data_IF_419242039479
#
_entry.id   IF_419242039479
#
_cell.length_a   1.000
_cell.length_b   1.000
_cell.length_c   1.000
_cell.angle_alpha   90.00
_cell.angle_beta   90.00
_cell.angle_gamma   90.00
#
_symmetry.space_group_name_H-M   'P 1'
#
loop_
_entity.id
_entity.type
_entity.pdbx_description
1 polymer ?
#
# COMPACT_ATOMS: atom_id res chain seq x y z
N UNK A 1 33.83 -7.73 13.47
CA UNK A 1 33.03 -6.92 13.71
C UNK A 1 33.43 -5.40 12.97
N UNK A 2 34.26 -4.91 13.41
CA UNK A 2 34.78 -3.71 12.69
C UNK A 2 35.09 -3.96 10.77
N UNK A 3 35.60 -4.92 10.96
CA UNK A 3 35.69 -4.63 9.48
C UNK A 3 34.39 -4.13 8.47
N UNK A 4 32.99 -5.11 9.00
CA UNK A 4 31.63 -4.59 8.26
C UNK A 4 31.65 -3.27 8.31
N UNK A 5 31.70 -2.99 8.90
CA UNK A 5 31.37 -1.50 9.59
C UNK A 5 32.20 -0.52 8.69
N UNK A 6 33.11 -0.90 8.48
CA UNK A 6 34.25 0.52 7.36
C UNK A 6 33.79 -0.05 6.36
N UNK A 7 33.46 -1.18 5.46
CA UNK A 7 33.18 -1.21 4.12
C UNK A 7 31.97 -1.38 3.29
N UNK A 8 31.02 -0.88 4.28
CA UNK A 8 29.66 -0.81 4.01
C UNK A 8 28.96 0.56 4.67
N UNK A 9 29.64 1.72 5.42
CA UNK A 9 28.80 2.85 6.13
C UNK A 9 30.07 3.66 6.90
N UNK A 10 31.00 3.92 5.94
CA UNK A 10 32.18 5.17 6.29
C UNK A 10 32.26 5.42 7.44
N UNK A 11 33.08 6.51 7.81
CA UNK A 11 33.48 6.91 8.93
C UNK A 11 32.01 8.07 9.28
N UNK A 12 31.05 7.71 8.73
CA UNK A 12 30.11 9.15 9.32
C UNK A 12 28.84 7.50 10.04
N UNK A 13 28.89 7.05 11.03
CA UNK A 13 28.28 6.40 11.63
C UNK A 13 26.98 7.11 12.60
N UNK A 14 27.99 8.44 12.83
CA UNK A 14 27.08 9.53 13.76
C UNK A 14 26.01 10.02 12.42
N UNK A 15 26.00 10.05 11.31
CA UNK A 15 24.78 10.33 9.95
C UNK A 15 23.94 9.22 9.95
N UNK A 16 24.50 8.11 10.05
CA UNK A 16 23.28 6.88 10.16
C UNK A 16 22.52 6.63 11.95
N UNK A 17 22.91 6.87 12.99
CA UNK A 17 21.86 7.22 14.07
C UNK A 17 21.40 8.74 13.48
N UNK A 18 21.88 9.81 12.89
CA UNK A 18 21.03 11.12 13.08
C UNK A 18 19.89 10.43 12.19
N UNK A 19 19.74 9.69 11.06
CA UNK A 19 19.04 9.44 10.00
C UNK A 19 18.11 8.43 10.25
N UNK A 20 18.38 7.39 11.82
CA UNK A 20 17.49 6.72 12.03
C UNK A 20 16.04 7.35 13.23
N UNK A 21 17.14 8.11 14.07
CA UNK A 21 16.64 8.93 15.17
C UNK A 21 15.38 9.48 14.51
N UNK A 22 15.81 10.38 13.37
CA UNK A 22 14.90 11.21 12.33
C UNK A 22 13.76 10.19 11.70
N UNK A 23 14.08 9.07 11.54
CA UNK A 23 13.30 8.13 11.50
C UNK A 23 11.83 8.06 11.85
N UNK A 24 12.18 7.42 13.62
CA UNK A 24 12.00 6.86 14.74
C UNK A 24 10.89 8.78 15.00
N UNK A 25 11.18 9.70 15.28
CA UNK A 25 10.92 11.03 14.70
C UNK A 25 9.26 10.83 14.00
N UNK A 26 9.84 10.82 12.77
CA UNK A 26 8.79 10.85 11.59
C UNK A 26 7.68 9.89 12.21
N UNK A 27 8.18 8.20 12.35
CA UNK A 27 6.77 7.74 12.84
C UNK A 27 6.46 8.03 13.90
N UNK A 28 7.00 8.55 15.00
CA UNK A 28 6.29 8.72 16.38
C UNK A 28 4.88 10.24 15.44
N UNK A 29 5.55 11.20 14.97
CA UNK A 29 5.16 12.31 14.13
C UNK A 29 3.64 11.58 13.57
N UNK A 30 3.71 10.66 12.86
CA UNK A 30 2.76 9.91 11.83
C UNK A 30 1.50 9.81 12.92
N UNK A 31 1.95 8.72 13.81
CA UNK A 31 0.86 8.44 14.48
C UNK A 31 0.12 9.58 15.51
N UNK A 32 1.04 10.81 15.95
CA UNK A 32 0.24 11.89 16.60
C UNK A 32 -0.94 12.60 15.58
N UNK A 33 -0.18 12.23 14.22
CA UNK A 33 -0.96 12.72 13.49
C UNK A 33 -2.45 12.54 13.38
N UNK A 34 -2.49 11.01 13.34
CA UNK A 34 -3.61 10.24 13.02
C UNK A 34 -4.38 10.51 14.28
N UNK A 35 -3.77 10.50 15.80
CA UNK A 35 -4.12 10.85 16.95
C UNK A 35 -5.17 12.19 17.05
N UNK A 36 -4.32 13.12 16.22
CA UNK A 36 -4.93 14.97 16.53
C UNK A 36 -6.52 14.28 15.20
N UNK A 37 -6.10 13.94 14.39
CA UNK A 37 -7.34 14.11 13.15
C UNK A 37 -8.25 13.25 13.55
N UNK A 38 -8.33 11.84 14.23
CA UNK A 38 -9.68 10.96 15.19
C UNK A 38 -10.07 12.08 15.91
N UNK A 39 -9.04 13.10 16.78
CA UNK A 39 -9.79 13.75 17.87
C UNK A 39 -10.80 14.81 16.97
N UNK A 40 -10.00 15.56 15.86
CA UNK A 40 -11.08 16.09 14.72
C UNK A 40 -12.36 15.61 14.50
N UNK A 41 -12.12 14.47 13.88
CA UNK A 41 -13.34 13.49 13.24
C UNK A 41 -14.28 13.29 14.20
N UNK A 42 -13.76 12.82 15.33
CA UNK A 42 -15.01 12.48 16.47
C UNK A 42 -15.80 13.91 16.69
N UNK A 43 -15.36 14.90 16.43
CA UNK A 43 -16.67 16.03 17.01
C UNK A 43 -17.12 16.68 15.57
N UNK A 44 -17.36 16.12 14.79
CA UNK A 44 -18.03 16.32 13.27
C UNK A 44 -19.26 15.02 13.35
N UNK A 45 -20.25 15.77 13.89
CA UNK A 45 -21.19 14.68 14.23
C UNK A 45 -22.17 14.29 12.68
N UNK A 46 -21.05 14.14 11.78
CA UNK A 46 -21.88 13.76 10.06
C UNK A 46 -22.38 12.54 10.23
N UNK A 47 -22.65 12.02 9.42
CA UNK A 47 -23.62 10.66 9.15
C UNK A 47 -22.84 9.66 9.19
N UNK A 48 -22.93 8.96 10.20
CA UNK A 48 -22.35 8.07 10.74
C UNK A 48 -21.16 6.86 9.86
N UNK A 49 -21.62 6.48 8.89
CA UNK A 49 -21.87 6.21 7.42
C UNK A 49 -20.44 6.62 6.87
N UNK A 50 -20.35 7.70 6.28
CA UNK A 50 -19.49 8.66 6.05
C UNK A 50 -18.15 8.34 6.82
N UNK A 51 -18.26 8.70 8.33
CA UNK A 51 -17.53 8.26 9.53
C UNK A 51 -16.81 7.06 8.96
N UNK A 52 -17.42 6.19 9.03
CA UNK A 52 -16.90 4.46 9.17
C UNK A 52 -16.25 4.53 7.84
N UNK A 53 -16.54 5.16 6.98
CA UNK A 53 -16.06 4.38 5.93
C UNK A 53 -14.54 5.60 5.50
N UNK A 54 -14.60 6.90 6.07
CA UNK A 54 -13.68 7.66 5.63
C UNK A 54 -12.66 6.66 6.34
N UNK A 55 -12.61 6.70 7.82
CA UNK A 55 -11.91 5.81 9.15
C UNK A 55 -11.50 4.90 8.71
N UNK A 56 -11.88 4.24 8.08
CA UNK A 56 -11.45 2.93 8.12
C UNK A 56 -10.34 2.60 7.06
N UNK A 57 -10.51 3.95 5.98
CA UNK A 57 -9.96 3.89 4.46
C UNK A 57 -8.96 4.63 4.15
N UNK A 58 -8.99 6.08 5.30
CA UNK A 58 -8.03 6.40 4.64
C UNK A 58 -7.07 6.56 5.82
N UNK A 59 -6.98 6.52 6.99
CA UNK A 59 -6.29 6.49 8.13
C UNK A 59 -4.71 5.67 7.76
N UNK A 60 -5.00 4.26 7.68
CA UNK A 60 -3.51 3.25 7.03
C UNK A 60 -2.82 4.16 6.05
N UNK A 61 -3.36 4.09 4.58
CA UNK A 61 -2.67 4.50 3.88
C UNK A 61 -1.99 5.72 3.50
N UNK A 62 -2.92 6.59 4.40
CA UNK A 62 -2.38 8.37 4.55
C UNK A 62 -1.62 8.24 5.91
N UNK A 63 -1.67 7.14 6.38
CA UNK A 63 -0.29 7.62 7.40
C UNK A 63 1.13 7.13 6.85
N UNK A 64 1.26 6.04 6.10
CA UNK A 64 2.20 5.19 4.96
C UNK A 64 2.84 7.26 4.40
N UNK A 65 1.78 7.46 3.52
CA UNK A 65 1.79 8.51 2.52
C UNK A 65 2.60 9.82 3.34
N UNK A 66 2.09 9.74 4.96
CA UNK A 66 3.02 11.29 5.55
C UNK A 66 4.00 10.63 6.00
N UNK A 67 4.82 9.58 6.04
CA UNK A 67 5.73 8.87 6.53
C UNK A 67 6.95 9.07 5.24
N UNK A 68 6.08 8.88 4.25
CA UNK A 68 7.10 9.23 2.95
C UNK A 68 7.24 10.61 2.59
N UNK A 69 6.76 11.24 2.87
CA UNK A 69 6.69 12.56 2.95
C UNK A 69 7.84 13.78 3.44
N UNK A 70 8.00 12.78 4.70
CA UNK A 70 8.64 13.62 6.12
C UNK A 70 9.59 12.88 5.79
N UNK A 71 10.01 11.96 5.26
CA UNK A 71 11.26 11.20 5.08
C UNK A 71 12.12 11.88 3.85
N UNK A 72 10.56 12.26 2.79
CA UNK A 72 11.68 13.38 1.37
C UNK A 72 11.91 13.83 2.31
N UNK A 73 11.68 14.97 3.34
CA UNK A 73 12.26 16.46 3.82
C UNK A 73 13.18 15.95 4.35
N UNK A 74 12.96 15.08 5.20
CA UNK A 74 14.66 14.86 5.93
C UNK A 74 15.93 14.80 5.32
N UNK A 75 15.65 13.79 4.25
CA UNK A 75 16.79 13.71 3.36
C UNK A 75 17.11 14.61 2.30
N UNK A 76 16.34 15.94 2.39
CA UNK A 76 16.55 17.35 1.89
C UNK A 76 17.23 18.01 2.49
N UNK A 77 17.12 17.87 4.22
CA UNK A 77 17.61 18.35 5.38
C UNK A 77 19.06 17.98 6.10
N UNK A 78 19.09 16.74 5.32
CA UNK A 78 20.34 15.83 5.87
C UNK A 78 21.00 15.19 4.75
N UNK A 79 22.38 15.92 3.93
CA UNK A 79 22.76 15.26 2.90
C UNK A 79 23.60 14.16 3.39
N UNK A 80 23.17 12.69 3.07
CA UNK A 80 23.83 12.13 3.57
C UNK A 80 24.85 11.29 2.32
N UNK A 81 26.05 10.63 2.86
CA UNK A 81 27.08 10.04 1.83
C UNK A 81 26.31 9.76 0.67
N UNK A 82 27.34 9.37 -0.59
CA UNK A 82 26.75 9.10 -2.07
C UNK A 82 26.19 7.73 -2.27
N UNK A 83 26.70 7.03 -1.79
CA UNK A 83 26.01 5.60 -1.91
C UNK A 83 25.14 5.30 -0.92
N UNK A 84 24.68 6.14 0.30
CA UNK A 84 23.45 5.86 0.84
C UNK A 84 22.01 6.47 0.12
N UNK A 85 22.39 7.83 -0.45
CA UNK A 85 21.72 8.88 -1.12
C UNK A 85 21.30 7.95 -2.23
N UNK A 86 21.72 7.53 -2.97
CA UNK A 86 21.14 6.46 -4.59
C UNK A 86 19.96 5.04 -3.78
N UNK A 87 20.50 4.54 -2.53
CA UNK A 87 19.92 3.74 -1.97
C UNK A 87 18.36 3.95 -1.49
N UNK A 88 18.35 5.05 -0.37
CA UNK A 88 17.58 5.75 0.49
C UNK A 88 16.53 6.15 -0.65
N UNK A 89 16.78 6.71 -1.91
CA UNK A 89 15.96 7.31 -2.86
C UNK A 89 15.24 6.18 -3.50
N UNK A 90 15.85 5.49 -4.15
CA UNK A 90 15.34 3.98 -4.51
C UNK A 90 13.99 3.00 -3.38
N UNK A 91 14.79 3.03 -2.05
CA UNK A 91 14.15 2.61 -1.21
C UNK A 91 12.86 3.92 -1.20
N UNK A 92 12.57 4.84 -0.70
CA UNK A 92 11.63 5.78 -1.01
C UNK A 92 10.88 5.97 -2.11
N UNK A 93 11.02 5.96 -3.46
CA UNK A 93 10.40 5.47 -4.37
C UNK A 93 9.45 4.70 -4.32
N UNK A 94 10.25 3.60 -4.23
CA UNK A 94 9.14 2.41 -3.99
C UNK A 94 8.19 2.20 -2.76
N UNK A 95 8.36 3.16 -1.70
CA UNK A 95 7.74 3.26 -0.95
C UNK A 95 6.12 4.07 -1.26
N UNK A 96 6.68 5.04 -2.04
CA UNK A 96 5.71 6.18 -2.73
C UNK A 96 4.79 5.15 -3.66
N UNK A 97 5.50 4.85 -4.81
CA UNK A 97 4.35 3.40 -5.76
C UNK A 97 3.84 2.70 -4.53
N UNK A 98 4.34 2.11 -3.17
CA UNK A 98 3.28 1.42 -2.38
C UNK A 98 2.31 2.08 -2.00
N UNK A 99 2.41 3.54 -1.39
CA UNK A 99 1.18 4.21 -0.95
C UNK A 99 0.50 4.84 -1.96
N UNK A 100 0.85 4.92 -3.26
CA UNK A 100 0.15 5.52 -4.17
C UNK A 100 -1.00 4.02 -4.76
N UNK A 101 -0.16 3.29 -5.05
CA UNK A 101 -0.98 1.57 -5.42
C UNK A 101 -1.93 1.52 -4.15
N UNK A 102 -1.89 1.50 -2.91
CA UNK A 102 -2.35 1.38 -1.54
C UNK A 102 -3.88 2.21 -1.74
N UNK A 103 -3.42 3.46 -2.08
CA UNK A 103 -4.77 4.32 -2.04
C UNK A 103 -5.67 3.50 -3.04
N UNK A 104 -5.17 3.63 -4.60
CA UNK A 104 -6.40 3.42 -5.44
C UNK A 104 -6.97 2.35 -5.22
N UNK A 105 -6.17 1.37 -4.32
CA UNK A 105 -6.66 -0.19 -4.17
C UNK A 105 -7.83 -0.01 -3.07
N UNK A 106 -7.78 0.78 -2.05
CA UNK A 106 -8.90 0.98 -0.94
C UNK A 106 -10.01 2.07 -1.77
N UNK A 107 -9.71 2.70 -2.28
CA UNK A 107 -10.56 3.69 -3.59
C UNK A 107 -11.55 2.70 -4.15
N UNK A 108 -10.91 1.88 -5.19
CA UNK A 108 -11.86 1.01 -5.66
C UNK A 108 -12.48 -0.15 -4.76
N UNK A 109 -12.81 -0.48 -3.26
CA UNK A 109 -12.97 -1.17 -2.29
C UNK A 109 -14.12 -0.17 -2.36
N UNK A 110 -14.65 0.92 -2.28
CA UNK A 110 -15.30 1.94 -1.66
C UNK A 110 -17.00 1.58 -2.76
N UNK A 111 -15.93 1.81 -4.49
CA UNK A 111 -16.91 1.84 -5.19
C UNK A 111 -18.08 0.78 -5.63
N UNK A 112 -18.24 -0.38 -5.37
CA UNK A 112 -19.12 -1.09 -5.29
C UNK A 112 -19.83 -1.26 -3.89
N UNK A 113 -19.30 -1.14 -3.03
CA UNK A 113 -20.32 -0.78 -1.72
C UNK A 113 -21.36 0.46 -1.64
N UNK A 114 -20.89 1.39 -2.27
CA UNK A 114 -21.45 2.91 -2.58
C UNK A 114 -22.48 2.60 -3.59
N UNK A 115 -22.38 2.19 -5.15
CA UNK A 115 -23.30 1.44 -5.60
C UNK A 115 -24.20 0.12 -5.50
N UNK A 116 -23.47 -0.57 -4.31
CA UNK A 116 -24.78 -1.53 -4.06
C UNK A 116 -25.77 -1.12 -2.83
N UNK A 117 -25.81 -0.28 -2.36
CA UNK A 117 -26.71 0.57 -1.45
C UNK A 117 -27.55 1.11 -2.01
N UNK A 118 -26.61 2.14 -3.31
CA UNK A 118 -27.89 3.13 -4.29
C UNK A 118 -28.92 2.08 -4.81
N UNK A 119 -28.70 1.04 -4.82
CA UNK A 119 -29.25 -0.26 -6.03
C UNK A 119 -30.02 -1.41 -5.13
N UNK A 120 -30.72 -0.85 -4.48
CA UNK A 120 -31.22 -2.17 -3.20
C UNK A 120 -32.36 -3.42 -4.30
N UNK A 121 -32.15 -2.83 -5.58
CA UNK A 121 -33.48 -4.00 -6.20
C UNK A 121 -32.74 -4.97 -6.84
N UNK A 122 -31.52 -4.93 -7.40
CA UNK A 122 -31.14 -5.37 -8.60
C UNK A 122 -29.76 -6.53 -8.13
N UNK A 123 -30.42 -7.62 -7.52
CA UNK A 123 -28.65 -8.55 -6.89
C UNK A 123 -28.32 -9.10 -7.55
N UNK A 124 -28.29 -8.89 -8.88
CA UNK A 124 -27.03 -9.81 -9.82
C UNK A 124 -26.47 -8.89 -10.67
N UNK A 125 -26.80 -7.42 -10.25
CA UNK A 125 -25.73 -6.66 -10.76
C UNK A 125 -24.25 -6.02 -10.28
N UNK A 126 -24.99 -6.24 -8.46
CA UNK A 126 -24.09 -5.72 -7.56
C UNK A 126 -22.77 -7.11 -7.59
N UNK A 127 -23.74 -8.19 -7.75
CA UNK A 127 -22.47 -9.29 -7.50
C UNK A 127 -21.01 -9.27 -8.49
N UNK A 128 -21.72 -8.97 -9.41
CA UNK A 128 -20.61 -8.67 -10.81
C UNK A 128 -19.94 -7.29 -10.64
N UNK A 129 -20.21 -6.57 -9.84
CA UNK A 129 -19.13 -5.29 -9.79
C UNK A 129 -18.18 -5.73 -8.41
N UNK A 130 -19.11 -6.08 -7.84
CA UNK A 130 -18.07 -6.54 -6.44
C UNK A 130 -16.62 -7.76 -6.72
N UNK A 131 -16.95 -8.57 -7.77
CA UNK A 131 -15.94 -9.49 -8.32
C UNK A 131 -15.12 -8.81 -9.14
N UNK A 132 -15.52 -8.02 -9.77
CA UNK A 132 -14.76 -7.05 -10.77
C UNK A 132 -13.27 -5.74 -9.67
N UNK A 133 -13.97 -5.69 -9.07
CA UNK A 133 -13.35 -4.57 -7.74
C UNK A 133 -12.43 -5.45 -7.17
N UNK A 134 -12.38 -6.89 -7.54
CA UNK A 134 -11.38 -7.52 -6.37
C UNK A 134 -10.40 -8.57 -7.57
N UNK A 135 -10.80 -8.19 -8.72
CA UNK A 135 -9.75 -8.91 -9.65
C UNK A 135 -8.74 -7.26 -9.99
N UNK A 136 -9.54 -5.63 -9.91
CA UNK A 136 -8.82 -4.41 -10.44
C UNK A 136 -7.48 -4.18 -8.87
N UNK A 137 -7.93 -4.86 -7.77
CA UNK A 137 -7.33 -4.41 -6.85
C UNK A 137 -6.15 -5.35 -6.86
N UNK A 138 -6.02 -6.75 -7.19
CA UNK A 138 -4.93 -7.37 -7.30
C UNK A 138 -4.16 -7.64 -8.75
N UNK A 139 -5.01 -6.70 -9.98
CA UNK A 139 -3.93 -5.82 -10.50
C UNK A 139 -3.03 -4.74 -10.36
N UNK A 140 -3.58 -4.08 -9.45
CA UNK A 140 -2.80 -2.90 -8.90
C UNK A 140 -1.68 -3.22 -8.57
N UNK A 141 -1.62 -4.17 -7.15
CA UNK A 141 -0.93 -4.91 -6.76
C UNK A 141 0.68 -5.60 -7.50
N UNK A 142 -0.08 -6.27 -8.18
CA UNK A 142 1.10 -6.84 -9.52
C UNK A 142 1.57 -6.29 -10.32
N UNK A 143 1.46 -4.67 -10.37
CA UNK A 143 1.65 -3.39 -10.93
C UNK A 143 2.78 -2.78 -10.32
N UNK A 144 2.46 -2.51 -9.47
CA UNK A 144 2.68 -1.98 -7.99
C UNK A 144 4.32 -2.87 -7.63
N UNK A 145 3.81 -4.09 -7.48
CA UNK A 145 5.36 -5.10 -7.48
C UNK A 145 6.61 -4.95 -8.86
N UNK A 146 5.79 -4.84 -10.03
CA UNK A 146 6.45 -5.00 -11.55
C UNK A 146 7.59 -3.61 -11.40
N UNK A 147 6.95 -2.24 -10.69
CA UNK A 147 7.37 -0.88 -11.20
C UNK A 147 8.37 -1.29 -9.88
N UNK A 148 8.49 -1.57 -8.46
CA UNK A 148 9.15 -1.47 -6.98
C UNK A 148 10.46 -2.14 -7.96
N UNK A 149 10.14 -3.41 -8.26
CA UNK A 149 11.43 -4.10 -8.49
C UNK A 149 11.95 -3.00 -10.30
N UNK A 150 11.44 -2.79 -10.80
CA UNK A 150 12.45 -1.93 -12.30
C UNK A 150 13.16 -1.14 -11.27
N UNK A 151 12.60 -0.58 -10.35
CA UNK A 151 13.06 1.06 -9.62
C UNK A 151 14.74 0.11 -8.96
N UNK A 152 14.90 -1.00 -8.94
CA UNK A 152 16.03 -1.51 -8.17
C UNK A 152 16.72 -2.03 -9.65
N UNK A 153 16.60 -2.04 -10.91
CA UNK A 153 17.64 -2.78 -11.50
C UNK A 153 17.39 -4.17 -11.95
N UNK A 154 16.30 -4.88 -11.29
CA UNK A 154 16.73 -6.36 -11.46
C UNK A 154 15.54 -6.37 -12.74
N UNK A 155 16.17 -7.84 -13.35
CA UNK A 155 15.59 -8.29 -14.53
C UNK A 155 14.10 -8.10 -14.74
N UNK A 156 13.55 -7.44 -15.35
CA UNK A 156 11.80 -7.71 -15.65
C UNK A 156 11.31 -9.01 -15.43
N UNK A 157 12.10 -10.33 -16.27
CA UNK A 157 11.82 -11.31 -16.77
C UNK A 157 12.00 -12.10 -15.81
N UNK A 158 12.68 -12.26 -14.70
CA UNK A 158 13.05 -13.04 -13.66
C UNK A 158 11.66 -12.65 -12.45
N UNK A 159 11.33 -11.16 -12.48
CA UNK A 159 9.94 -10.77 -11.59
C UNK A 159 8.85 -11.46 -12.08
N UNK A 160 8.76 -11.08 -13.72
CA UNK A 160 7.41 -12.04 -14.87
C UNK A 160 6.99 -13.73 -14.47
N UNK A 161 8.39 -13.78 -14.46
CA UNK A 161 8.26 -15.64 -14.24
C UNK A 161 7.93 -16.03 -12.82
N UNK A 162 8.47 -14.93 -11.56
CA UNK A 162 7.84 -15.42 -10.22
C UNK A 162 6.44 -14.97 -9.82
N UNK A 163 5.62 -13.72 -10.76
CA UNK A 163 4.73 -13.06 -10.53
C UNK A 163 3.53 -14.15 -11.36
N UNK A 164 4.19 -14.78 -12.63
CA UNK A 164 3.11 -15.79 -13.10
C UNK A 164 2.66 -16.95 -12.30
N UNK A 165 3.79 -17.29 -10.85
CA UNK A 165 3.07 -18.13 -10.17
C UNK A 165 1.84 -17.95 -9.28
N UNK A 166 2.09 -16.56 -8.82
CA UNK A 166 0.91 -15.75 -8.40
C UNK A 166 -0.40 -15.83 -8.64
N UNK A 167 -0.11 -15.29 -9.95
CA UNK A 167 -0.61 -15.56 -10.95
C UNK A 167 -1.93 -17.03 -11.25
N UNK A 168 -0.88 -18.22 -11.23
CA UNK A 168 -1.91 -19.26 -11.35
C UNK A 168 -2.78 -19.91 -10.30
N UNK A 169 -1.81 -19.88 -8.93
CA UNK A 169 -2.95 -19.77 -7.64
C UNK A 169 -3.85 -18.85 -7.49
N UNK A 170 -4.17 -17.77 -8.03
CA UNK A 170 -5.06 -17.06 -7.72
C UNK A 170 -6.30 -17.27 -9.08
N UNK A 171 -5.69 -18.11 -10.00
CA UNK A 171 -6.75 -18.51 -11.00
C UNK A 171 -7.28 -19.67 -10.53
N UNK A 172 -6.45 -20.71 -10.20
CA UNK A 172 -6.68 -21.94 -9.22
C UNK A 172 -7.40 -21.64 -8.02
N UNK A 173 -7.58 -20.28 -7.46
CA UNK A 173 -8.66 -20.55 -6.43
C UNK A 173 -9.87 -19.83 -6.83
N UNK A 174 -10.24 -19.13 -7.71
CA UNK A 174 -11.17 -18.45 -8.13
C UNK A 174 -11.85 -19.88 -9.28
N UNK A 175 -11.19 -20.56 -9.98
CA UNK A 175 -11.80 -21.68 -10.38
C UNK A 175 -12.41 -22.42 -9.30
N UNK A 176 -12.19 -22.81 -8.40
CA UNK A 176 -12.50 -23.65 -7.21
C UNK A 176 -13.31 -23.23 -6.72
N UNK A 177 -13.27 -21.88 -6.58
CA UNK A 177 -15.01 -21.09 -5.88
C UNK A 177 -16.19 -20.99 -6.91
N UNK A 178 -15.50 -21.04 -8.17
CA UNK A 178 -16.59 -21.01 -9.13
C UNK A 178 -17.51 -22.36 -9.33
N UNK A 179 -16.54 -23.18 -9.59
CA UNK A 179 -16.72 -24.46 -9.21
C UNK A 179 -17.86 -24.76 -8.13
N UNK A 180 -17.64 -24.45 -7.08
CA UNK A 180 -18.63 -25.01 -5.73
C UNK A 180 -19.92 -23.86 -5.76
N UNK A 181 -19.75 -22.35 -6.57
CA UNK A 181 -21.45 -21.83 -6.73
C UNK A 181 -21.65 -22.25 -8.00
N UNK A 182 -21.55 -23.41 -9.09
CA UNK A 182 -21.94 -23.83 -9.67
C UNK A 182 -22.62 -24.91 -9.69
N UNK A 183 -22.54 -26.20 -8.65
CA UNK A 183 -22.60 -27.13 -8.19
C UNK A 183 -23.90 -26.63 -7.42
N UNK A 184 -23.85 -25.58 -6.20
CA UNK A 184 -25.05 -25.19 -5.43
C UNK A 184 -26.23 -24.68 -6.20
N UNK A 185 -25.70 -24.48 -7.69
CA UNK A 185 -26.94 -23.80 -8.44
C UNK A 185 -27.41 -25.20 -9.17
N UNK A 186 -26.96 -26.05 -8.88
CA UNK A 186 -27.50 -27.47 -9.72
C UNK A 186 -28.13 -28.36 -9.07
N UNK A 187 -28.35 -28.34 -7.48
CA UNK A 187 -28.88 -28.58 -6.55
C UNK A 187 -30.19 -28.18 -5.84
N UNK A 188 -30.91 -27.10 -7.07
CA UNK A 188 -32.24 -26.17 -6.61
C UNK A 188 -32.95 -26.60 -7.90
#
# INVERSE_FOLDING_TARGET
>A
MELFIKKYFGDNIVECIAFVSLLLITLTASIIFVVIINKIINKLDSKKFIYTLVEDILKEPVLLCIVVILTWYIKKLLPLAPQTQVLTGKILLILSLFCISWLIVRFIKIIPEYIAESFQKDGKISLKLLIFSKLFRVMIWIIAIIVAFKTMNYETNTIFTGLSIILGILIALISVFGISIAMAATDC
#
